data_IF_819345043850
#
_entry.id   IF_819345043850
#
_cell.length_a   1.000
_cell.length_b   1.000
_cell.length_c   1.000
_cell.angle_alpha   90.00
_cell.angle_beta   90.00
_cell.angle_gamma   90.00
#
_symmetry.space_group_name_H-M   'P 1'
#
loop_
_entity.id
_entity.type
_entity.pdbx_description
1 polymer ?
#
# COMPACT_ATOMS: atom_id res chain seq x y z
N UNK A 1 9.74 14.86 -39.41
CA UNK A 1 8.53 13.68 -38.48
C UNK A 1 7.45 15.02 -38.50
N UNK A 2 5.65 14.77 -38.98
CA UNK A 2 5.19 15.37 -39.22
C UNK A 2 4.76 15.39 -37.34
N UNK A 3 4.06 16.78 -36.83
CA UNK A 3 2.94 16.94 -35.59
C UNK A 3 2.70 15.67 -35.16
N UNK A 4 1.85 15.02 -35.96
CA UNK A 4 0.54 13.79 -35.96
C UNK A 4 1.77 12.46 -35.22
N UNK A 5 2.69 12.14 -36.23
CA UNK A 5 3.89 11.10 -36.11
C UNK A 5 4.45 11.65 -34.77
N UNK A 6 4.66 12.42 -34.26
CA UNK A 6 5.52 12.70 -33.02
C UNK A 6 4.68 12.43 -31.96
N UNK A 7 3.40 13.02 -32.05
CA UNK A 7 2.35 12.44 -31.00
C UNK A 7 1.93 11.19 -30.93
N UNK A 8 1.82 10.30 -32.09
CA UNK A 8 1.53 9.50 -31.73
C UNK A 8 3.00 8.28 -30.72
N UNK A 9 4.11 8.83 -31.67
CA UNK A 9 5.67 8.07 -31.15
C UNK A 9 5.53 8.45 -29.59
N UNK A 10 5.11 9.65 -28.95
CA UNK A 10 5.32 9.69 -27.56
C UNK A 10 4.13 9.00 -27.00
N UNK A 11 2.96 9.22 -27.63
CA UNK A 11 2.14 8.15 -27.05
C UNK A 11 2.30 6.61 -26.60
N UNK A 12 3.02 5.89 -27.79
CA UNK A 12 3.07 4.48 -27.72
C UNK A 12 4.34 4.42 -26.57
N UNK A 13 5.39 5.58 -26.39
CA UNK A 13 6.50 5.25 -25.11
C UNK A 13 5.96 5.45 -24.31
N UNK A 14 4.55 6.46 -23.41
CA UNK A 14 4.24 6.80 -22.77
C UNK A 14 3.60 5.14 -22.22
N UNK A 15 2.71 4.25 -22.69
CA UNK A 15 2.39 3.19 -22.40
C UNK A 15 3.40 2.23 -22.05
N UNK A 16 4.74 2.00 -23.17
CA UNK A 16 5.74 1.19 -22.82
C UNK A 16 6.36 1.51 -21.10
N UNK A 17 6.34 2.93 -21.02
CA UNK A 17 7.02 3.19 -19.90
C UNK A 17 6.15 2.95 -18.53
N UNK A 18 4.65 2.71 -18.51
CA UNK A 18 4.09 2.71 -18.00
C UNK A 18 3.79 1.09 -17.83
N UNK A 19 4.21 0.16 -18.70
CA UNK A 19 4.37 -0.81 -18.68
C UNK A 19 5.85 -1.42 -17.41
N UNK A 20 6.60 -0.44 -18.27
CA UNK A 20 8.36 -1.16 -17.23
C UNK A 20 7.91 -0.80 -15.88
N UNK A 21 7.04 0.63 -15.18
CA UNK A 21 6.75 0.84 -14.31
C UNK A 21 5.78 0.03 -13.42
N UNK A 22 4.98 -0.55 -13.81
CA UNK A 22 4.23 -0.81 -12.91
C UNK A 22 4.54 -2.67 -12.48
N UNK A 23 5.90 -3.40 -13.26
CA UNK A 23 6.23 -4.67 -13.00
C UNK A 23 6.92 -4.14 -11.58
N UNK A 24 7.96 -3.77 -10.91
CA UNK A 24 8.66 -3.20 -9.55
C UNK A 24 7.62 -3.18 -8.62
N UNK A 25 6.59 -2.50 -8.93
CA UNK A 25 5.56 -2.42 -7.86
C UNK A 25 4.61 -3.68 -7.71
N UNK A 26 4.27 -4.36 -8.83
CA UNK A 26 3.43 -5.63 -8.68
C UNK A 26 5.04 -6.67 -7.74
N UNK A 27 6.17 -6.57 -8.13
CA UNK A 27 7.25 -7.38 -7.29
C UNK A 27 6.97 -6.82 -5.54
N UNK A 28 7.00 -5.87 -5.80
CA UNK A 28 7.10 -5.31 -4.32
C UNK A 28 5.93 -5.44 -3.33
N UNK A 29 5.02 -5.86 -3.66
CA UNK A 29 3.36 -5.84 -3.55
C UNK A 29 3.41 -7.38 -3.68
N UNK A 30 4.01 -8.00 -3.89
CA UNK A 30 3.69 -9.67 -3.92
C UNK A 30 5.00 -9.78 -2.91
N UNK A 31 6.00 -9.17 -2.67
CA UNK A 31 6.80 -9.37 -1.43
C UNK A 31 6.71 -8.79 -0.35
N UNK A 32 5.56 -8.37 -0.33
CA UNK A 32 5.39 -7.60 0.86
C UNK A 32 4.39 -8.65 1.66
N UNK A 33 3.90 -9.03 1.11
CA UNK A 33 2.28 -10.00 1.12
C UNK A 33 3.20 -11.77 1.27
N UNK A 34 3.97 -12.18 0.38
CA UNK A 34 4.18 -13.47 0.42
C UNK A 34 4.06 -14.46 1.41
N UNK A 35 4.14 -13.94 2.94
CA UNK A 35 3.83 -14.78 3.98
C UNK A 35 2.45 -14.83 4.31
N UNK A 36 1.56 -13.92 4.06
CA UNK A 36 0.43 -13.53 4.40
C UNK A 36 -0.13 -14.58 4.58
N UNK A 37 -0.54 -15.42 3.21
CA UNK A 37 -1.18 -16.69 3.35
C UNK A 37 -0.70 -18.08 4.09
N UNK A 38 0.62 -18.27 4.42
CA UNK A 38 1.56 -19.07 4.93
C UNK A 38 1.90 -18.86 6.36
N UNK A 39 1.38 -17.64 7.15
CA UNK A 39 1.25 -17.17 8.21
C UNK A 39 1.59 -18.63 9.31
N UNK A 40 0.53 -19.04 9.11
CA UNK A 40 0.41 -20.31 10.09
C UNK A 40 1.45 -21.81 10.24
N UNK A 41 2.53 -20.98 9.41
CA UNK A 41 3.98 -21.74 9.43
C UNK A 41 4.53 -21.65 10.96
N UNK A 42 4.61 -20.11 11.30
CA UNK A 42 5.55 -19.44 12.24
C UNK A 42 4.53 -19.97 13.68
N UNK A 43 3.92 -20.61 13.29
CA UNK A 43 3.31 -21.86 15.01
C UNK A 43 4.05 -22.65 14.59
N UNK A 44 4.77 -23.75 13.75
CA UNK A 44 5.43 -24.65 13.78
C UNK A 44 6.56 -24.57 15.03
N UNK A 45 6.80 -25.46 15.41
CA UNK A 45 7.98 -25.95 16.53
C UNK A 45 9.11 -25.40 16.14
N UNK A 46 9.42 -26.22 14.73
CA UNK A 46 10.62 -26.41 14.25
C UNK A 46 11.03 -24.56 13.68
N UNK A 47 9.83 -24.02 13.36
CA UNK A 47 10.79 -22.66 12.71
C UNK A 47 10.63 -21.61 14.19
N UNK A 48 9.73 -22.30 15.47
CA UNK A 48 10.07 -21.51 16.23
C UNK A 48 10.97 -21.65 17.37
N UNK A 49 11.75 -22.87 16.77
CA UNK A 49 13.30 -22.87 17.78
C UNK A 49 14.50 -21.84 16.93
N UNK A 50 13.86 -21.24 15.93
CA UNK A 50 15.25 -20.35 15.18
C UNK A 50 14.56 -18.61 15.47
N UNK A 51 13.56 -18.67 16.39
CA UNK A 51 12.58 -17.52 16.55
C UNK A 51 11.87 -16.83 15.75
N UNK A 52 11.54 -17.63 14.56
CA UNK A 52 10.30 -17.47 13.75
C UNK A 52 8.86 -18.17 14.41
N UNK A 53 8.82 -17.08 15.40
CA UNK A 53 7.27 -17.61 16.06
C UNK A 53 6.12 -16.71 15.74
N UNK A 54 5.19 -16.48 16.01
CA UNK A 54 3.80 -15.50 15.14
C UNK A 54 4.49 -14.23 16.13
N UNK A 55 5.34 -14.17 16.98
CA UNK A 55 5.86 -12.66 17.50
C UNK A 55 6.69 -12.18 16.63
N UNK A 56 7.94 -13.50 16.46
CA UNK A 56 8.93 -12.69 15.07
C UNK A 56 8.58 -12.47 14.28
N UNK A 57 7.40 -13.51 13.59
CA UNK A 57 6.68 -13.02 11.92
C UNK A 57 5.76 -11.34 12.29
N UNK A 58 5.47 -10.90 13.27
CA UNK A 58 4.64 -9.74 13.88
C UNK A 58 5.54 -8.64 14.06
N UNK A 59 6.97 -8.94 14.43
CA UNK A 59 7.88 -7.89 14.24
C UNK A 59 8.80 -7.68 12.86
N UNK A 60 8.90 -8.73 12.43
CA UNK A 60 9.24 -8.68 10.97
C UNK A 60 8.48 -8.14 10.44
N UNK A 61 7.02 -8.31 10.10
CA UNK A 61 5.95 -7.72 8.98
C UNK A 61 5.84 -6.33 9.74
N UNK A 62 6.33 -5.74 11.16
CA UNK A 62 6.37 -4.16 11.67
C UNK A 62 7.49 -3.65 10.76
N UNK A 63 8.66 -4.11 10.59
CA UNK A 63 9.50 -3.77 10.02
C UNK A 63 9.69 -2.84 9.11
N UNK A 64 8.92 -3.17 7.92
CA UNK A 64 8.31 -2.70 6.35
C UNK A 64 7.96 -0.89 7.05
N UNK A 65 7.31 -0.62 8.19
CA UNK A 65 6.75 0.71 8.41
C UNK A 65 8.09 1.26 9.21
N UNK A 66 9.23 0.94 9.59
CA UNK A 66 10.08 1.44 10.67
C UNK A 66 10.70 2.59 9.62
N UNK A 67 11.17 2.58 8.87
CA UNK A 67 11.95 3.75 8.97
C UNK A 67 11.50 4.63 8.03
N UNK A 68 9.86 4.08 7.21
CA UNK A 68 8.93 5.53 6.84
C UNK A 68 8.93 5.68 8.17
N UNK A 69 8.16 5.44 9.73
CA UNK A 69 7.77 6.16 10.88
C UNK A 69 9.06 7.36 11.03
N UNK A 70 10.17 6.94 11.33
CA UNK A 70 11.62 7.73 11.38
C UNK A 70 12.02 8.52 10.67
N UNK A 71 11.33 9.07 10.10
CA UNK A 71 11.30 9.97 8.81
C UNK A 71 12.14 9.50 7.49
N UNK A 72 12.46 8.39 7.21
CA UNK A 72 12.44 8.15 6.02
C UNK A 72 11.36 8.47 4.82
N UNK A 73 10.00 8.45 4.85
CA UNK A 73 9.55 9.00 3.70
C UNK A 73 9.60 10.71 3.75
N UNK A 74 10.12 11.54 4.47
CA UNK A 74 10.31 13.07 4.48
C UNK A 74 11.85 12.77 3.84
N UNK A 75 12.33 12.25 4.18
CA UNK A 75 14.02 12.06 3.44
C UNK A 75 13.97 11.54 2.11
N UNK A 76 13.03 10.90 1.66
CA UNK A 76 12.89 10.44 0.43
C UNK A 76 12.60 11.28 -0.25
N UNK A 77 11.19 11.53 0.04
CA UNK A 77 10.67 13.17 -0.61
C UNK A 77 11.55 14.23 -0.89
N UNK A 78 11.89 14.84 -0.04
CA UNK A 78 13.02 15.42 -0.15
C UNK A 78 14.10 15.15 -1.03
N UNK A 79 14.50 14.35 -1.56
CA UNK A 79 15.57 13.26 -2.26
C UNK A 79 15.52 13.42 -3.39
N UNK A 80 14.22 12.96 -3.67
CA UNK A 80 13.10 12.79 -4.69
C UNK A 80 12.88 14.31 -5.52
N UNK A 81 12.46 15.27 -4.93
CA UNK A 81 12.50 16.65 -5.01
C UNK A 81 14.08 17.04 -5.88
N UNK A 82 15.16 16.85 -4.89
CA UNK A 82 16.17 17.26 -5.34
C UNK A 82 17.01 17.23 -6.28
N UNK A 83 17.34 15.63 -6.50
CA UNK A 83 17.96 14.99 -7.52
C UNK A 83 17.18 14.13 -8.32
N UNK A 84 15.47 14.09 -8.15
CA UNK A 84 14.44 13.96 -9.42
C UNK A 84 14.29 12.26 -9.48
N UNK A 85 13.43 12.23 -9.69
CA UNK A 85 12.98 10.64 -10.29
C UNK A 85 14.30 9.47 -10.70
N UNK A 86 15.06 10.01 -11.60
CA UNK A 86 16.12 9.04 -11.85
C UNK A 86 17.23 8.51 -11.23
N UNK A 87 17.52 9.30 -10.10
CA UNK A 87 18.99 9.10 -9.35
C UNK A 87 18.24 8.63 -8.23
N UNK A 88 17.31 9.25 -7.38
CA UNK A 88 16.36 9.05 -6.26
C UNK A 88 15.36 7.58 -6.68
N UNK A 89 14.80 7.73 -7.63
CA UNK A 89 13.98 6.46 -7.98
C UNK A 89 15.06 5.59 -7.82
N UNK A 90 15.77 5.06 -8.94
CA UNK A 90 17.04 4.31 -8.47
C UNK A 90 17.60 3.51 -6.84
N UNK A 91 17.86 4.51 -6.59
CA UNK A 91 18.75 4.37 -5.49
C UNK A 91 17.38 3.75 -4.28
N UNK A 92 16.27 3.80 -4.58
CA UNK A 92 15.33 3.82 -3.49
C UNK A 92 14.45 2.40 -4.11
N UNK A 93 14.68 1.89 -5.69
CA UNK A 93 14.51 0.62 -5.77
C UNK A 93 15.27 -0.10 -6.06
N UNK A 94 16.81 0.30 -6.02
CA UNK A 94 17.72 -0.82 -5.15
C UNK A 94 18.04 -1.41 -4.20
N UNK A 95 17.39 -0.16 -3.39
CA UNK A 95 17.54 -0.25 -1.86
C UNK A 95 16.37 -1.22 -1.53
N UNK A 96 14.68 -1.53 -2.02
CA UNK A 96 14.00 -2.61 -2.04
C UNK A 96 14.60 -3.49 -2.54
N UNK A 97 15.07 -4.05 -3.66
CA UNK A 97 15.47 -4.88 -4.06
C UNK A 97 16.99 -5.72 -2.92
N UNK A 98 17.68 -4.97 -2.77
CA UNK A 98 18.70 -5.29 -1.51
C UNK A 98 18.23 -5.55 -0.26
N UNK A 99 17.09 -4.55 0.09
CA UNK A 99 16.32 -5.16 1.30
C UNK A 99 15.66 -6.99 1.15
N UNK A 100 14.68 -7.08 0.10
CA UNK A 100 13.96 -8.18 -0.43
C UNK A 100 15.51 -9.49 0.18
N UNK A 101 17.23 -8.91 -1.06
CA UNK A 101 17.75 -10.19 -0.98
C UNK A 101 18.49 -10.75 0.44
N UNK A 102 18.51 -9.54 1.19
CA UNK A 102 18.77 -9.48 2.67
C UNK A 102 17.83 -10.73 3.07
N UNK A 103 16.28 -10.24 3.13
CA UNK A 103 15.07 -11.45 3.29
C UNK A 103 15.79 -12.59 2.78
N UNK A 104 15.63 -12.71 1.85
CA UNK A 104 16.18 -14.21 0.85
C UNK A 104 17.41 -14.56 1.58
N UNK A 105 18.02 -14.34 1.58
CA UNK A 105 19.63 -14.72 2.48
C UNK A 105 19.50 -14.92 3.71
N UNK A 106 18.75 -14.18 4.58
CA UNK A 106 18.49 -14.47 6.13
C UNK A 106 17.95 -16.18 6.37
N UNK A 107 16.81 -16.56 5.20
CA UNK A 107 15.91 -17.49 5.16
C UNK A 107 16.76 -18.33 4.92
N UNK A 108 17.51 -18.25 3.91
CA UNK A 108 18.30 -19.59 3.13
C UNK A 108 20.03 -19.82 3.87
N UNK A 109 20.06 -18.65 4.89
CA UNK A 109 21.41 -19.35 5.82
C UNK A 109 20.72 -20.31 6.88
N UNK A 110 19.31 -20.40 7.29
CA UNK A 110 19.10 -21.17 8.39
C UNK A 110 19.72 -20.63 9.63
N UNK A 111 20.35 -19.79 10.37
CA UNK A 111 20.82 -19.38 11.20
C UNK A 111 20.51 -18.60 12.20
N UNK A 112 20.94 -18.68 13.58
CA UNK A 112 20.13 -17.98 14.21
C UNK A 112 19.73 -16.69 14.38
N UNK A 113 20.80 -15.88 13.52
CA UNK A 113 20.26 -14.69 13.43
C UNK A 113 19.51 -14.38 12.10
N UNK A 114 18.77 -15.18 11.77
CA UNK A 114 17.86 -14.99 10.38
C UNK A 114 17.20 -13.95 10.45
N UNK A 115 16.05 -13.90 11.93
CA UNK A 115 15.29 -12.70 12.10
C UNK A 115 16.07 -11.49 11.73
N UNK A 116 16.85 -11.02 12.77
CA UNK A 116 17.18 -10.06 12.79
C UNK A 116 17.94 -9.41 11.17
N UNK A 117 18.60 -10.21 10.62
CA UNK A 117 18.61 -9.77 9.22
C UNK A 117 17.70 -10.02 8.48
N UNK A 118 16.52 -10.55 8.28
CA UNK A 118 15.33 -10.69 7.40
C UNK A 118 14.55 -9.25 7.93
N UNK A 119 14.57 -8.56 9.66
CA UNK A 119 13.99 -7.43 10.14
C UNK A 119 14.64 -6.47 9.30
N UNK A 120 15.99 -5.92 9.16
CA UNK A 120 16.81 -5.20 8.67
C UNK A 120 16.59 -5.50 7.32
N UNK A 121 16.55 -6.09 6.82
CA UNK A 121 15.79 -5.93 5.05
C UNK A 121 14.71 -5.96 4.47
N UNK A 122 13.64 -6.11 5.96
CA UNK A 122 12.11 -5.63 5.38
C UNK A 122 12.49 -4.41 5.76
N UNK A 123 13.22 -3.76 6.82
CA UNK A 123 12.80 -2.28 6.68
C UNK A 123 13.34 -1.50 6.21
N UNK A 124 14.54 -1.89 4.82
CA UNK A 124 15.13 -0.97 3.74
C UNK A 124 14.27 -1.48 3.07
N UNK A 125 13.70 -2.36 2.53
CA UNK A 125 12.52 -2.69 1.35
C UNK A 125 11.32 -1.93 1.75
N UNK A 126 11.07 -1.86 2.95
CA UNK A 126 9.30 -0.93 3.23
C UNK A 126 9.84 0.28 2.98
N UNK A 127 11.43 1.33 2.98
CA UNK A 127 11.56 2.37 2.55
C UNK A 127 11.49 2.59 1.35
N UNK A 128 12.17 1.34 0.47
CA UNK A 128 12.46 1.15 -0.77
C UNK A 128 11.30 1.37 -1.76
N UNK A 129 10.75 0.40 -1.11
CA UNK A 129 9.15 0.44 -1.98
C UNK A 129 8.10 1.64 -1.53
N UNK A 130 8.20 2.11 -0.80
CA UNK A 130 7.39 3.13 -0.56
C UNK A 130 7.54 4.82 -1.47
N UNK A 131 8.96 4.95 -0.91
CA UNK A 131 9.53 5.96 -2.20
C UNK A 131 9.51 5.57 -3.54
N UNK A 132 10.00 4.28 -3.97
CA UNK A 132 9.65 3.94 -5.29
C UNK A 132 8.42 3.88 -5.96
N UNK A 133 7.25 3.83 -5.23
CA UNK A 133 5.88 3.75 -5.46
C UNK A 133 5.63 5.07 -5.68
N UNK A 134 6.20 6.21 -5.00
CA UNK A 134 6.02 8.04 -5.50
C UNK A 134 6.84 8.05 -6.24
N UNK A 135 7.45 7.44 -6.48
CA UNK A 135 8.64 8.08 -7.89
C UNK A 135 8.16 6.97 -9.19
N UNK A 136 7.40 6.18 -9.06
CA UNK A 136 6.51 5.46 -10.53
C UNK A 136 5.18 6.69 -10.66
N UNK A 137 4.75 7.02 -9.30
CA UNK A 137 3.37 7.83 -9.36
C UNK A 137 3.68 9.34 -10.52
N UNK A 138 5.26 9.88 -9.53
CA UNK A 138 5.34 11.28 -9.88
C UNK A 138 5.90 10.84 -11.58
N UNK A 139 6.57 9.58 -12.10
CA UNK A 139 6.67 9.54 -13.72
C UNK A 139 5.44 9.64 -14.62
N UNK A 140 4.98 8.19 -14.23
CA UNK A 140 3.17 8.50 -14.89
C UNK A 140 2.99 9.58 -14.97
N UNK A 141 2.41 10.92 -13.84
CA UNK A 141 2.23 12.14 -14.21
C UNK A 141 2.50 12.76 -14.96
N UNK A 142 4.12 12.54 -14.99
CA UNK A 142 4.76 13.45 -15.86
C UNK A 142 4.55 13.01 -17.67
N UNK A 143 4.41 11.61 -17.54
CA UNK A 143 4.42 10.96 -19.28
C UNK A 143 3.12 11.36 -19.44
N UNK A 144 2.13 10.99 -18.79
CA UNK A 144 0.11 11.21 -19.01
C UNK A 144 0.05 12.29 -19.16
N UNK A 145 0.83 13.57 -18.33
CA UNK A 145 0.68 14.72 -18.48
C UNK A 145 -0.41 15.14 -20.17
N UNK A 146 -1.85 16.09 -19.52
CA UNK A 146 -2.60 15.79 -21.27
C UNK A 146 -3.08 14.96 -21.67
N UNK A 147 -2.79 13.73 -21.02
CA UNK A 147 -3.51 12.28 -21.66
C UNK A 147 -4.19 11.68 -20.51
N UNK A 148 -4.54 10.38 -20.86
CA UNK A 148 -5.45 9.30 -19.93
C UNK A 148 -4.47 9.16 -18.80
N UNK A 149 -4.03 9.63 -17.47
CA UNK A 149 -3.33 9.51 -16.27
C UNK A 149 -3.99 9.25 -15.26
N UNK A 150 -4.82 9.61 -15.18
CA UNK A 150 -5.72 8.87 -14.09
C UNK A 150 -6.29 7.02 -14.44
N UNK A 151 -6.60 7.24 -15.51
CA UNK A 151 -6.47 5.60 -15.96
C UNK A 151 -5.68 4.72 -15.88
N UNK A 152 -3.98 5.73 -16.11
CA UNK A 152 -2.69 4.68 -16.13
C UNK A 152 -2.15 5.02 -14.74
N UNK A 153 -2.47 5.77 -13.64
CA UNK A 153 -2.54 5.47 -12.16
C UNK A 153 -3.50 4.58 -12.13
N UNK A 154 -4.55 3.99 -12.49
CA UNK A 154 -5.42 3.01 -11.92
C UNK A 154 -5.28 1.67 -12.10
N UNK A 155 -4.49 1.56 -13.69
CA UNK A 155 -3.79 0.38 -14.28
C UNK A 155 -2.70 0.29 -13.01
N UNK A 156 -1.84 1.11 -12.68
CA UNK A 156 -0.51 0.91 -11.98
C UNK A 156 -1.35 0.34 -10.47
N UNK A 157 -2.00 0.96 -10.14
CA UNK A 157 -2.68 0.10 -8.61
C UNK A 157 -3.16 -1.01 -8.90
N UNK A 158 -3.75 -0.98 -9.54
CA UNK A 158 -4.61 -2.48 -10.34
C UNK A 158 -3.68 -3.64 -10.55
N UNK A 159 -2.20 -3.06 -10.85
CA UNK A 159 -1.81 -4.40 -11.25
C UNK A 159 -0.80 -4.52 -10.12
N UNK A 160 -0.50 -3.69 -9.12
CA UNK A 160 0.03 -3.70 -7.64
C UNK A 160 -0.40 -4.65 -6.81
N UNK A 161 -1.57 -4.34 -6.74
CA UNK A 161 -2.90 -5.34 -5.88
C UNK A 161 -3.10 -6.81 -6.51
N UNK A 162 -2.79 -7.00 -7.69
CA UNK A 162 -2.30 -8.46 -8.14
C UNK A 162 -1.01 -8.77 -7.85
N UNK A 163 -0.09 -8.29 -7.31
CA UNK A 163 1.36 -8.69 -6.80
C UNK A 163 0.63 -9.22 -5.68
N UNK A 164 0.19 -8.47 -4.87
CA UNK A 164 -0.63 -9.57 -3.42
C UNK A 164 -1.19 -10.28 -3.67
N UNK A 165 -2.50 -10.14 -4.95
CA UNK A 165 -3.12 -11.70 -4.89
C UNK A 165 -2.27 -12.93 -5.65
N UNK A 166 -1.77 -12.83 -6.11
CA UNK A 166 -0.61 -13.55 -6.48
C UNK A 166 0.34 -14.20 -5.46
N UNK A 167 1.04 -13.32 -4.94
CA UNK A 167 1.73 -13.56 -3.49
C UNK A 167 0.70 -14.84 -2.77
N UNK A 168 -0.67 -13.89 -2.15
CA UNK A 168 -1.45 -15.11 -1.43
C UNK A 168 -2.04 -16.51 -2.20
N UNK A 169 -2.15 -16.68 -3.21
CA UNK A 169 -3.01 -17.70 -3.62
C UNK A 169 -1.41 -18.46 -4.54
N UNK A 170 -0.26 -18.06 -4.75
CA UNK A 170 1.05 -18.45 -5.16
C UNK A 170 1.98 -19.21 -3.91
N UNK A 171 1.87 -18.49 -2.70
CA UNK A 171 2.76 -19.06 -1.87
C UNK A 171 2.40 -20.15 -0.93
N UNK A 172 1.05 -20.55 -0.91
CA UNK A 172 0.78 -22.10 -0.25
C UNK A 172 1.20 -23.12 -0.81
N UNK A 173 1.06 -23.30 -1.83
CA UNK A 173 1.54 -24.11 -3.26
C UNK A 173 2.83 -24.25 -3.48
N UNK A 174 3.71 -23.55 -2.75
CA UNK A 174 5.26 -23.56 -2.75
C UNK A 174 6.03 -24.42 -1.63
N UNK A 175 5.06 -24.40 -0.69
CA UNK A 175 5.43 -25.20 0.91
C UNK A 175 4.52 -26.24 0.72
N UNK A 176 5.24 -27.66 1.19
CA UNK A 176 4.81 -28.87 1.49
C UNK A 176 3.81 -28.36 2.69
N UNK A 177 2.88 -29.29 2.47
CA UNK A 177 1.55 -29.37 3.12
C UNK A 177 0.98 -30.80 3.52
N UNK A 178 2.11 -31.33 4.47
CA UNK A 178 1.52 -32.82 4.73
C UNK A 178 1.51 -33.11 6.50
N UNK A 179 0.92 -33.49 7.12
CA UNK A 179 0.80 -33.69 8.30
C UNK A 179 2.33 -34.31 8.71
N UNK A 180 2.86 -33.95 9.94
CA UNK A 180 3.93 -33.96 10.73
C UNK A 180 5.27 -33.28 9.82
N UNK A 181 5.03 -32.87 8.88
CA UNK A 181 6.25 -32.21 8.36
C UNK A 181 6.88 -31.67 9.13
N UNK A 182 8.51 -31.41 9.22
CA UNK A 182 8.99 -30.96 9.82
C UNK A 182 9.64 -29.31 8.98
N UNK A 183 9.18 -28.44 9.14
CA UNK A 183 9.38 -27.39 8.09
C UNK A 183 10.60 -26.44 8.67
N UNK A 184 11.16 -26.28 7.44
CA UNK A 184 12.98 -25.74 7.17
C UNK A 184 12.59 -24.07 6.55
N UNK A 185 13.42 -22.95 7.45
CA UNK A 185 13.25 -21.75 6.34
C UNK A 185 13.66 -21.80 5.28
N UNK A 186 14.51 -22.67 4.93
CA UNK A 186 14.98 -22.73 3.23
C UNK A 186 13.41 -23.49 2.28
N UNK A 187 12.57 -23.99 2.97
CA UNK A 187 10.70 -24.30 2.30
C UNK A 187 10.17 -23.06 2.72
N UNK A 188 10.53 -21.99 3.66
CA UNK A 188 9.59 -20.64 3.93
C UNK A 188 10.14 -19.90 3.10
N UNK A 189 11.29 -20.09 2.67
CA UNK A 189 12.10 -19.09 1.63
C UNK A 189 11.57 -19.57 0.06
N UNK A 190 10.56 -20.22 -0.10
CA UNK A 190 10.30 -20.43 -1.28
C UNK A 190 10.15 -19.41 -2.67
N UNK A 191 8.60 -18.94 -1.80
CA UNK A 191 7.75 -17.51 -2.27
C UNK A 191 8.94 -16.59 -2.09
N UNK A 192 9.84 -16.17 -1.15
CA UNK A 192 10.99 -15.08 -1.43
C UNK A 192 11.73 -15.26 -2.40
N UNK A 193 12.20 -16.58 -2.99
CA UNK A 193 12.70 -16.92 -4.58
C UNK A 193 12.13 -16.41 -5.24
N UNK A 194 10.82 -16.70 -5.62
CA UNK A 194 10.08 -15.73 -6.79
C UNK A 194 10.14 -14.70 -6.70
N UNK A 195 9.79 -13.97 -5.66
CA UNK A 195 9.84 -12.76 -5.34
C UNK A 195 11.07 -11.88 -5.59
N UNK A 196 12.09 -12.75 -5.31
CA UNK A 196 13.49 -12.08 -5.65
C UNK A 196 13.22 -12.23 -7.43
N UNK A 197 12.93 -12.67 -8.14
CA UNK A 197 13.05 -13.34 -9.58
C UNK A 197 12.13 -12.03 -9.83
N UNK A 198 10.58 -11.97 -9.31
CA UNK A 198 10.38 -10.81 -9.93
C UNK A 198 10.57 -9.44 -9.47
N UNK A 199 11.28 -9.32 -8.78
CA UNK A 199 12.25 -8.24 -8.51
C UNK A 199 13.63 -8.23 -9.54
N UNK A 200 14.30 -8.82 -9.81
CA UNK A 200 15.03 -9.04 -10.31
C UNK A 200 14.66 -8.39 -12.02
N UNK A 201 13.43 -9.18 -12.55
CA UNK A 201 12.49 -8.55 -13.67
C UNK A 201 12.62 -6.95 -13.21
N UNK A 202 11.89 -6.29 -12.34
CA UNK A 202 11.59 -5.46 -11.91
C UNK A 202 12.82 -4.31 -11.98
N UNK A 203 13.63 -4.28 -11.73
CA UNK A 203 15.12 -3.68 -12.05
C UNK A 203 15.61 -3.62 -13.23
N UNK A 204 15.61 -5.04 -14.43
CA UNK A 204 15.73 -4.56 -15.65
C UNK A 204 14.78 -3.92 -15.81
N UNK A 205 13.40 -3.88 -15.68
CA UNK A 205 12.18 -2.79 -16.64
C UNK A 205 12.42 -1.55 -15.85
N UNK A 206 12.99 -1.10 -14.78
CA UNK A 206 13.25 0.22 -14.23
C UNK A 206 14.63 0.66 -15.17
N UNK A 207 15.55 -0.36 -15.01
CA UNK A 207 16.60 0.51 -15.95
C UNK A 207 16.53 0.45 -17.42
N UNK A 208 15.50 0.05 -18.10
CA UNK A 208 14.82 0.30 -19.50
C UNK A 208 13.79 1.85 -18.99
N UNK A 209 13.29 1.56 -18.29
CA UNK A 209 12.40 3.14 -18.09
C UNK A 209 13.40 4.27 -17.83
N UNK A 210 14.53 4.14 -16.90
CA UNK A 210 15.80 5.44 -16.66
C UNK A 210 16.41 5.87 -17.94
N UNK A 211 16.45 4.72 -18.89
CA UNK A 211 17.29 4.91 -20.47
C UNK A 211 15.83 5.82 -21.40
N UNK A 212 14.49 5.22 -21.18
CA UNK A 212 13.56 5.75 -22.09
C UNK A 212 13.65 7.37 -21.57
N UNK A 213 13.52 7.97 -20.22
CA UNK A 213 13.31 8.85 -19.82
C UNK A 213 14.66 9.78 -19.98
N UNK A 214 15.68 8.70 -19.95
CA UNK A 214 16.85 10.05 -20.24
C UNK A 214 17.06 10.44 -21.72
N UNK A 215 16.53 9.52 -22.31
CA UNK A 215 16.54 9.86 -23.88
C UNK A 215 15.46 10.82 -24.42
N UNK A 216 13.78 11.10 -23.32
CA UNK A 216 13.22 12.01 -23.65
C UNK A 216 13.84 13.32 -23.40
N UNK A 217 14.05 13.37 -22.28
CA UNK A 217 14.74 14.36 -22.02
C UNK A 217 15.62 15.10 -22.56
N UNK A 218 16.38 14.10 -23.47
CA UNK A 218 17.36 14.36 -24.13
C UNK A 218 16.47 15.63 -25.30
N UNK A 219 15.45 14.50 -25.98
CA UNK A 219 14.95 15.38 -26.86
C UNK A 219 14.36 16.69 -26.69
N UNK A 220 13.87 16.40 -25.34
CA UNK A 220 13.05 17.64 -24.97
C UNK A 220 13.64 18.86 -25.10
N UNK A 221 14.87 18.80 -24.36
CA UNK A 221 16.10 19.77 -24.13
C UNK A 221 16.25 20.79 -25.30
N UNK A 222 16.81 19.68 -26.56
CA UNK A 222 17.21 19.74 -27.51
C UNK A 222 15.97 20.85 -28.29
N UNK A 223 15.07 20.14 -28.09
CA UNK A 223 13.55 20.65 -29.11
C UNK A 223 13.28 22.41 -27.95
N UNK A 224 13.72 22.92 -26.90
CA UNK A 224 13.50 24.00 -26.30
C UNK A 224 15.05 24.70 -26.39
N UNK A 225 15.92 24.40 -26.48
CA UNK A 225 17.39 25.00 -27.38
C UNK A 225 17.09 25.60 -28.94
N UNK A 226 16.47 24.77 -29.73
CA UNK A 226 16.19 25.08 -30.67
C UNK A 226 15.25 26.14 -30.99
N UNK A 227 14.09 25.95 -30.14
CA UNK A 227 13.10 27.11 -30.17
C UNK A 227 13.79 28.56 -29.26
N UNK A 228 14.50 28.30 -28.11
CA UNK A 228 14.80 29.66 -27.75
C UNK A 228 16.07 30.17 -28.94
N UNK A 229 16.53 29.36 -29.56
CA UNK A 229 17.38 30.00 -30.58
C UNK A 229 16.83 31.10 -31.93
N UNK A 230 15.50 30.32 -31.64
CA UNK A 230 14.76 31.00 -32.74
C UNK A 230 13.45 32.03 -32.27
N UNK A 231 13.44 32.24 -31.04
CA UNK A 231 12.41 33.14 -30.49
C UNK A 231 13.25 34.34 -29.65
N UNK A 232 14.82 34.67 -30.15
CA UNK A 232 15.41 35.35 -29.07
C UNK A 232 15.28 37.10 -29.31
N UNK A 233 13.89 36.89 -29.66
CA UNK A 233 13.39 38.29 -29.98
C UNK A 233 12.35 38.81 -28.98
N UNK A 234 11.80 37.73 -28.25
CA UNK A 234 10.43 37.89 -27.47
C UNK A 234 10.48 37.36 -26.33
N UNK A 235 10.98 38.36 -24.90
CA UNK A 235 9.96 38.75 -23.99
C UNK A 235 10.00 37.26 -23.28
N UNK A 236 11.08 37.44 -21.30
CA UNK A 236 10.52 36.97 -20.41
C UNK A 236 9.11 36.63 -20.39
N UNK A 237 9.07 35.29 -19.55
CA UNK A 237 7.87 34.64 -18.28
C UNK A 237 8.28 34.86 -17.21
N UNK A 238 7.28 35.61 -16.57
CA UNK A 238 7.53 35.80 -15.28
C UNK A 238 7.95 34.65 -14.54
N UNK A 239 8.66 34.21 -13.61
CA UNK A 239 8.62 33.06 -12.67
C UNK A 239 7.90 32.86 -11.51
N UNK A 240 7.44 31.86 -10.97
CA UNK A 240 6.56 31.68 -10.35
C UNK A 240 6.17 32.46 -8.98
N UNK A 241 5.29 32.38 -8.42
CA UNK A 241 5.04 33.72 -7.58
C UNK A 241 5.12 33.50 -6.63
N UNK A 242 6.22 34.40 -5.31
CA UNK A 242 6.52 33.64 -4.31
C UNK A 242 5.54 33.08 -3.23
N UNK A 243 4.57 33.08 -3.56
CA UNK A 243 3.04 32.70 -2.75
C UNK A 243 3.33 30.72 -2.46
N UNK A 244 4.23 30.52 -3.43
CA UNK A 244 4.08 28.63 -3.67
C UNK A 244 5.25 28.50 -2.39
N UNK A 245 5.75 28.91 -1.74
CA UNK A 245 6.88 28.08 -1.10
C UNK A 245 6.21 27.43 0.22
N UNK A 246 6.81 26.31 0.40
CA UNK A 246 6.26 25.38 1.69
C UNK A 246 6.79 26.02 2.98
N UNK A 247 6.20 26.56 3.90
CA UNK A 247 6.49 27.07 5.34
C UNK A 247 6.35 25.71 6.58
N UNK A 248 6.94 26.20 7.69
CA UNK A 248 6.60 25.59 8.68
C UNK A 248 5.48 25.04 9.58
N UNK A 249 5.54 27.09 9.08
CA UNK A 249 4.11 27.21 9.74
C UNK A 249 2.87 26.54 9.14
N UNK A 250 3.28 26.14 7.89
CA UNK A 250 1.65 25.72 7.24
C UNK A 250 1.66 24.04 7.80
N UNK A 251 2.74 23.72 8.30
CA UNK A 251 2.44 22.13 9.12
C UNK A 251 1.99 22.20 10.11
N UNK A 252 2.26 23.10 11.37
CA UNK A 252 1.14 23.45 12.47
C UNK A 252 -0.03 23.94 12.20
N UNK A 253 -0.70 24.10 11.15
CA UNK A 253 -1.88 24.73 10.70
C UNK A 253 -2.47 23.45 10.12
N UNK A 254 -2.15 22.44 9.93
CA UNK A 254 -2.07 20.73 9.55
C UNK A 254 -2.76 19.90 10.87
N UNK A 255 -1.69 20.18 11.27
CA UNK A 255 -1.56 19.69 12.73
C UNK A 255 -2.42 20.12 13.84
N UNK A 256 -3.21 21.29 13.85
CA UNK A 256 -4.00 22.24 14.47
C UNK A 256 -5.45 21.94 13.73
N UNK A 257 -5.66 21.16 12.84
CA UNK A 257 -7.11 21.08 12.57
C UNK A 257 -7.81 19.75 13.06
N UNK A 258 -8.87 20.17 13.46
CA UNK A 258 -9.65 18.98 14.16
C UNK A 258 -9.88 17.82 13.12
N UNK A 259 -10.48 18.20 12.15
CA UNK A 259 -10.90 17.52 11.00
C UNK A 259 -9.81 16.16 10.24
N UNK A 260 -8.71 16.83 10.34
CA UNK A 260 -7.48 16.15 9.54
C UNK A 260 -7.33 14.90 10.58
N UNK A 261 -7.28 15.10 12.18
CA UNK A 261 -7.03 14.12 13.00
C UNK A 261 -8.28 13.06 13.21
N UNK A 262 -9.56 13.78 12.91
CA UNK A 262 -10.70 12.62 12.30
C UNK A 262 -10.47 12.06 11.45
N UNK A 263 -9.85 12.68 10.41
CA UNK A 263 -9.91 11.62 8.79
C UNK A 263 -8.75 10.98 9.37
N UNK A 264 -7.23 11.44 9.86
CA UNK A 264 -6.36 10.64 10.12
C UNK A 264 -6.43 9.73 11.09
N UNK A 265 -7.38 9.65 11.89
CA UNK A 265 -7.49 8.16 12.58
C UNK A 265 -8.43 7.32 12.59
N UNK A 266 -9.51 7.65 11.40
CA UNK A 266 -10.11 6.85 10.89
C UNK A 266 -9.30 5.94 10.15
N UNK A 267 -8.51 6.70 9.36
CA UNK A 267 -7.24 6.21 8.19
C UNK A 267 -6.80 4.73 9.00
N UNK A 268 -6.00 5.14 10.56
CA UNK A 268 -5.30 4.40 11.15
C UNK A 268 -5.93 3.47 11.47
N UNK A 269 -7.35 3.66 12.00
CA UNK A 269 -7.73 2.73 12.98
C UNK A 269 -8.48 1.66 11.51
N UNK A 270 -8.61 1.81 10.62
CA UNK A 270 -9.06 1.30 9.61
C UNK A 270 -8.47 -0.09 8.69
N UNK A 271 -7.01 1.30 8.30
CA UNK A 271 -6.16 0.38 8.06
C UNK A 271 -5.38 -0.50 8.53
N UNK A 272 -5.11 -0.30 9.74
CA UNK A 272 -4.79 -1.10 10.76
C UNK A 272 -5.09 -2.26 10.93
N UNK A 273 -7.03 -2.26 11.23
CA UNK A 273 -7.25 -3.97 11.36
C UNK A 273 -6.92 -4.50 10.13
N UNK A 274 -7.30 -4.05 8.85
CA UNK A 274 -7.23 -4.50 7.70
C UNK A 274 -6.35 -5.09 7.10
N UNK A 275 -5.11 -4.67 7.49
CA UNK A 275 -3.71 -4.80 7.07
C UNK A 275 -2.99 -5.59 7.86
N UNK A 276 -3.11 -5.38 9.05
CA UNK A 276 -2.16 -5.81 10.03
C UNK A 276 -2.85 -7.82 10.34
N UNK A 277 -4.74 -7.38 9.72
CA UNK A 277 -5.64 -8.59 9.50
C UNK A 277 -4.66 -9.56 8.38
N UNK A 278 -4.73 -9.07 7.21
CA UNK A 278 -4.15 -9.67 6.19
C UNK A 278 -2.86 -10.53 6.58
N UNK A 279 -1.92 -9.70 7.19
CA UNK A 279 -0.73 -10.48 7.33
C UNK A 279 -0.37 -11.64 8.08
N UNK A 280 -1.43 -11.70 8.71
CA UNK A 280 -1.77 -13.13 9.80
C UNK A 280 -3.16 -14.12 9.51
N UNK A 281 -3.61 -13.43 8.14
CA UNK A 281 -4.93 -14.21 8.15
C UNK A 281 -4.71 -15.54 7.51
N UNK A 282 -3.95 -16.30 7.58
CA UNK A 282 -3.13 -17.48 6.90
C UNK A 282 -3.02 -18.29 8.05
N UNK A 283 -2.75 -17.67 9.58
CA UNK A 283 -2.79 -18.21 10.97
C UNK A 283 -3.70 -18.01 11.60
N UNK A 284 -4.85 -17.11 10.93
CA UNK A 284 -6.18 -17.21 11.54
C UNK A 284 -7.41 -18.01 10.82
N UNK A 285 -7.72 -18.28 9.76
CA UNK A 285 -8.50 -18.97 8.73
C UNK A 285 -8.43 -19.88 9.34
N UNK A 286 -7.19 -20.66 8.67
CA UNK A 286 -6.73 -22.16 8.59
C UNK A 286 -7.15 -22.90 9.92
N UNK A 287 -6.39 -22.70 10.87
CA UNK A 287 -6.98 -23.27 12.07
C UNK A 287 -8.32 -22.93 12.74
N UNK A 288 -8.92 -21.74 12.78
CA UNK A 288 -10.49 -21.44 13.30
C UNK A 288 -11.31 -22.09 12.64
N UNK A 289 -11.48 -22.33 11.01
CA UNK A 289 -12.52 -22.67 10.27
C UNK A 289 -12.09 -23.92 9.75
N UNK A 290 -11.43 -24.78 10.07
CA UNK A 290 -10.71 -26.03 9.34
C UNK A 290 -10.54 -26.06 7.69
N UNK A 291 -9.78 -24.58 7.27
CA UNK A 291 -9.68 -24.23 6.17
C UNK A 291 -8.47 -24.78 5.54
N UNK A 292 -8.25 -25.79 3.75
CA UNK A 292 -6.87 -25.84 3.71
C UNK A 292 -6.04 -24.74 3.33
N UNK A 293 -5.07 -24.68 3.40
CA UNK A 293 -4.09 -23.76 3.07
C UNK A 293 -4.08 -22.68 1.60
N UNK A 294 -4.64 -24.17 0.61
CA UNK A 294 -4.44 -23.28 -0.58
C UNK A 294 -5.97 -22.79 -0.79
N UNK A 295 -7.25 -23.19 0.33
CA UNK A 295 -8.01 -21.94 -0.10
C UNK A 295 -8.14 -21.11 0.55
N UNK A 296 -7.22 -21.18 1.98
CA UNK A 296 -7.38 -20.22 2.81
C UNK A 296 -6.55 -18.60 1.54
N UNK A 297 -5.68 -18.94 0.84
CA UNK A 297 -4.65 -18.64 0.26
C UNK A 297 -5.82 -17.45 -0.67
N UNK A 298 -6.50 -18.23 -1.47
CA UNK A 298 -7.54 -17.73 -2.83
C UNK A 298 -8.66 -16.76 -1.63
N UNK A 299 -9.11 -17.51 -0.33
CA UNK A 299 -9.54 -16.53 0.25
C UNK A 299 -9.37 -15.22 0.56
N UNK A 300 -8.41 -15.04 1.10
CA UNK A 300 -7.02 -13.51 1.24
C UNK A 300 -6.84 -12.77 0.24
N UNK A 301 -7.06 -13.51 -0.97
CA UNK A 301 -6.77 -12.75 -1.97
C UNK A 301 -8.23 -12.04 -2.87
N UNK A 302 -9.34 -12.50 -1.88
CA UNK A 302 -10.49 -11.65 -2.18
C UNK A 302 -10.34 -10.07 -1.72
N UNK A 303 -9.59 -9.67 -0.89
CA UNK A 303 -9.22 -8.56 -0.44
C UNK A 303 -8.53 -7.64 -1.03
N UNK A 304 -7.43 -8.20 -2.16
CA UNK A 304 -6.66 -7.09 -3.21
C UNK A 304 -7.62 -7.24 -4.19
N UNK A 305 -8.25 -8.31 -4.86
CA UNK A 305 -9.39 -8.54 -5.97
C UNK A 305 -10.51 -7.61 -5.20
N UNK A 306 -11.19 -7.45 -4.51
CA UNK A 306 -12.05 -6.46 -4.46
C UNK A 306 -11.99 -5.12 -4.36
N UNK A 307 -10.17 -4.55 -4.25
CA UNK A 307 -10.45 -3.54 -3.98
C UNK A 307 -9.95 -3.28 -5.72
N UNK A 308 -9.46 -4.37 -6.78
CA UNK A 308 -9.26 -3.72 -8.12
C UNK A 308 -10.18 -3.63 -8.38
N UNK A 309 -11.72 -4.56 -8.38
CA UNK A 309 -12.53 -4.19 -9.22
C UNK A 309 -13.89 -3.35 -8.58
N UNK A 310 -13.86 -3.20 -7.13
CA UNK A 310 -14.85 -2.50 -6.50
C UNK A 310 -15.11 -0.51 -5.86
N UNK A 311 -13.05 -0.79 -5.75
CA UNK A 311 -13.10 0.91 -5.69
C UNK A 311 -12.80 1.62 -6.36
N UNK A 312 -12.98 1.43 -7.96
CA UNK A 312 -13.79 2.29 -9.02
C UNK A 312 -15.10 2.42 -8.88
N UNK A 313 -15.69 1.35 -8.52
CA UNK A 313 -17.35 1.55 -8.53
C UNK A 313 -17.77 2.25 -7.47
N UNK A 314 -17.28 1.99 -6.34
CA UNK A 314 -17.27 2.50 -4.98
C UNK A 314 -17.69 4.56 -5.34
N UNK A 315 -15.97 4.81 -6.42
CA UNK A 315 -15.26 5.85 -6.45
C UNK A 315 -16.43 6.60 -7.31
N UNK A 316 -17.44 5.78 -8.18
CA UNK A 316 -17.90 6.35 -9.33
C UNK A 316 -19.59 6.18 -8.29
N UNK A 317 -20.17 5.93 -7.20
CA UNK A 317 -20.93 5.91 -6.46
C UNK A 317 -20.94 7.26 -5.52
N UNK A 318 -19.67 7.24 -4.72
CA UNK A 318 -19.15 8.08 -4.19
C UNK A 318 -19.38 9.76 -4.55
N UNK A 319 -18.56 9.58 -5.96
CA UNK A 319 -18.66 10.91 -6.68
C UNK A 319 -20.31 11.63 -7.35
N UNK A 320 -21.06 10.31 -7.67
CA UNK A 320 -22.58 10.50 -7.53
C UNK A 320 -23.60 11.35 -6.78
N UNK A 321 -23.43 10.05 -5.89
CA UNK A 321 -24.31 9.83 -4.88
C UNK A 321 -24.12 11.13 -3.47
N UNK A 322 -22.71 11.34 -3.74
CA UNK A 322 -22.56 12.08 -2.19
C UNK A 322 -21.90 11.09 -0.94
N UNK A 323 -22.29 12.05 -0.11
CA UNK A 323 -22.77 11.41 1.18
C UNK A 323 -21.20 10.77 1.63
N UNK A 324 -19.80 10.90 1.56
CA UNK A 324 -18.76 10.61 1.57
C UNK A 324 -18.52 9.72 3.13
N UNK A 325 -19.00 10.94 3.96
CA UNK A 325 -19.07 10.38 5.75
C UNK A 325 -19.45 9.15 5.55
N UNK A 326 -20.86 9.15 5.52
CA UNK A 326 -22.00 7.91 5.37
C UNK A 326 -21.56 6.71 4.86
N UNK A 327 -20.53 6.77 3.91
CA UNK A 327 -20.38 5.62 3.19
C UNK A 327 -19.08 5.21 3.82
N UNK A 328 -17.92 5.82 4.20
CA UNK A 328 -16.98 5.42 5.56
C UNK A 328 -17.72 4.39 6.43
N UNK A 329 -18.55 5.91 7.09
CA UNK A 329 -19.44 4.85 8.33
C UNK A 329 -19.85 2.84 7.76
N UNK A 330 -20.48 2.99 6.86
CA UNK A 330 -20.85 1.62 6.45
C UNK A 330 -19.87 0.37 6.15
N UNK A 331 -18.56 0.85 5.16
CA UNK A 331 -17.16 0.42 5.09
C UNK A 331 -16.59 -0.02 6.68
N UNK A 332 -16.90 0.98 7.87
CA UNK A 332 -16.21 0.69 8.93
C UNK A 332 -16.91 -0.74 9.74
N UNK A 333 -18.73 -0.34 9.34
CA UNK A 333 -19.31 -1.10 9.77
C UNK A 333 -19.33 -2.87 9.20
N UNK A 334 -18.77 -2.73 8.17
CA UNK A 334 -18.86 -4.06 7.29
C UNK A 334 -17.50 -4.45 7.90
N UNK A 335 -16.33 -4.25 7.93
CA UNK A 335 -15.15 -4.40 8.89
C UNK A 335 -15.45 -4.94 10.17
N UNK A 336 -16.25 -4.26 10.98
CA UNK A 336 -16.53 -4.45 12.38
C UNK A 336 -17.05 -6.36 11.94
N UNK A 337 -17.93 -6.03 11.23
CA UNK A 337 -19.38 -7.51 11.62
C UNK A 337 -17.96 -8.45 10.80
N UNK A 338 -17.31 -8.19 9.95
CA UNK A 338 -16.44 -9.29 9.64
C UNK A 338 -15.23 -9.39 10.61
N UNK A 339 -14.33 -8.70 11.30
CA UNK A 339 -14.05 -9.09 12.61
C UNK A 339 -14.64 -10.01 13.54
N UNK A 340 -15.94 -9.62 13.83
CA UNK A 340 -16.70 -9.99 14.59
C UNK A 340 -17.75 -11.66 14.31
N UNK A 341 -17.46 -11.49 13.12
CA UNK A 341 -17.79 -13.34 12.48
C UNK A 341 -16.36 -13.96 13.12
N UNK A 342 -15.19 -13.53 12.15
CA UNK A 342 -14.00 -14.24 12.70
C UNK A 342 -13.57 -14.19 14.35
N UNK A 343 -14.21 -13.74 14.89
CA UNK A 343 -14.36 -13.92 16.81
C UNK A 343 -14.82 -14.95 17.21
N UNK A 344 -16.42 -14.96 16.50
CA UNK A 344 -17.67 -15.02 17.59
C UNK A 344 -17.93 -16.06 16.75
N UNK A 345 -17.69 -16.35 15.42
CA UNK A 345 -18.84 -17.09 14.35
C UNK A 345 -18.35 -19.37 15.04
N UNK A 346 -18.96 -20.32 14.62
CA UNK A 346 -18.52 -21.30 15.23
C UNK A 346 -17.58 -21.62 14.48
N UNK A 347 -16.67 -22.16 14.96
CA UNK A 347 -15.29 -22.48 14.77
C UNK A 347 -15.17 -23.99 13.72
N UNK A 348 -14.46 -24.86 12.83
CA UNK A 348 -14.62 -25.78 11.48
C UNK A 348 -15.71 -25.23 10.79
N UNK A 349 -16.31 -23.97 10.62
CA UNK A 349 -17.26 -24.03 9.29
C UNK A 349 -16.92 -22.99 8.62
N UNK A 350 -16.31 -23.10 7.28
CA UNK A 350 -15.65 -22.26 6.15
C UNK A 350 -16.60 -21.04 5.97
N UNK A 351 -17.92 -21.35 5.80
CA UNK A 351 -18.60 -20.62 5.30
C UNK A 351 -18.41 -18.91 5.92
N UNK A 352 -18.10 -19.04 7.24
CA UNK A 352 -18.12 -17.85 7.68
C UNK A 352 -16.48 -17.04 7.75
N UNK A 353 -15.78 -17.88 7.79
CA UNK A 353 -14.57 -17.23 6.45
C UNK A 353 -14.64 -16.47 5.40
N UNK A 354 -15.26 -17.06 5.18
CA UNK A 354 -15.67 -16.62 3.07
C UNK A 354 -16.79 -15.39 3.86
N UNK A 355 -17.65 -15.74 4.34
CA UNK A 355 -18.53 -14.61 4.60
C UNK A 355 -17.98 -13.06 4.98
N UNK A 356 -16.74 -13.68 5.94
CA UNK A 356 -15.85 -12.43 6.88
C UNK A 356 -14.76 -11.72 5.47
N UNK A 357 -14.64 -12.71 4.90
CA UNK A 357 -13.61 -11.73 3.41
C UNK A 357 -14.65 -11.52 2.74
N UNK A 358 -15.91 -11.52 2.38
CA UNK A 358 -16.49 -10.46 1.39
C UNK A 358 -17.03 -9.32 2.30
N UNK A 359 -17.26 -9.43 3.65
CA UNK A 359 -17.74 -8.11 4.34
C UNK A 359 -16.10 -7.45 4.51
N UNK A 360 -15.43 -7.96 4.53
CA UNK A 360 -13.93 -6.95 4.73
C UNK A 360 -13.74 -6.58 3.39
N UNK A 361 -13.55 -6.91 2.17
CA UNK A 361 -12.80 -7.14 0.57
C UNK A 361 -14.27 -5.59 0.36
N UNK A 362 -15.50 -5.97 0.81
CA UNK A 362 -16.50 -4.50 0.38
C UNK A 362 -15.92 -3.48 1.34
N UNK A 363 -15.76 -3.46 2.53
CA UNK A 363 -15.35 -2.43 3.83
C UNK A 363 -13.71 -2.17 2.97
N UNK A 364 -12.84 -3.07 2.51
CA UNK A 364 -11.68 -2.07 2.24
C UNK A 364 -11.86 -1.79 0.83
N UNK A 365 -12.47 -1.35 0.04
CA UNK A 365 -13.21 -1.23 -1.12
C UNK A 365 -13.43 0.09 -0.99
N UNK A 366 -14.58 0.05 -0.05
CA UNK A 366 -15.69 1.29 0.35
C UNK A 366 -14.87 2.51 1.16
N UNK A 367 -14.43 2.30 2.09
CA UNK A 367 -13.65 2.93 2.91
C UNK A 367 -12.29 4.33 2.23
N UNK A 368 -11.83 3.70 1.57
CA UNK A 368 -10.69 4.46 0.89
C UNK A 368 -11.49 5.43 -0.37
N UNK A 369 -12.01 4.65 -1.37
CA UNK A 369 -13.14 5.29 -1.86
C UNK A 369 -13.49 6.89 -1.45
N UNK A 370 -13.81 6.95 -0.59
CA UNK A 370 -14.79 7.89 0.34
C UNK A 370 -13.87 8.84 0.89
N UNK A 371 -12.65 7.95 1.65
CA UNK A 371 -11.64 8.62 2.89
C UNK A 371 -10.68 9.65 1.96
N UNK A 372 -10.36 9.10 0.94
CA UNK A 372 -8.91 9.70 0.01
C UNK A 372 -9.41 10.94 -0.38
N UNK A 373 -10.34 10.98 -1.23
CA UNK A 373 -10.90 12.27 -1.86
C UNK A 373 -11.71 13.27 -0.75
N UNK A 374 -11.58 12.64 0.24
CA UNK A 374 -12.43 13.93 0.85
C UNK A 374 -11.18 14.38 1.93
N UNK A 375 -10.09 14.33 1.82
CA UNK A 375 -8.57 15.03 2.02
C UNK A 375 -8.52 16.53 1.73
N UNK A 376 -8.55 16.76 0.48
CA UNK A 376 -8.49 17.94 -0.56
C UNK A 376 -10.07 18.63 0.12
N UNK A 377 -10.65 18.75 1.14
CA UNK A 377 -12.09 19.42 1.56
C UNK A 377 -11.76 20.03 2.80
N UNK A 378 -10.86 19.32 3.34
CA UNK A 378 -10.45 19.98 4.87
C UNK A 378 -9.42 20.52 4.64
N UNK A 379 -8.64 20.51 4.19
CA UNK A 379 -7.41 21.51 4.04
C UNK A 379 -7.09 22.49 2.68
N UNK A 380 -6.37 23.68 2.33
CA UNK A 380 -6.30 24.51 1.59
C UNK A 380 -5.38 23.34 0.25
N UNK A 381 -5.00 23.85 -0.50
CA UNK A 381 -4.29 23.05 -2.11
C UNK A 381 -2.85 23.79 -1.94
N UNK A 382 -2.06 24.82 -1.18
CA UNK A 382 -1.05 24.54 -0.94
C UNK A 382 -0.43 23.78 -0.05
N UNK A 383 -1.26 22.98 0.89
CA UNK A 383 -0.64 22.17 1.79
C UNK A 383 -1.22 20.37 1.80
N UNK A 384 -1.55 20.32 0.52
CA UNK A 384 -2.69 19.09 0.59
C UNK A 384 -1.32 18.07 0.35
N UNK A 385 -0.14 18.28 -0.13
CA UNK A 385 1.02 17.27 -0.13
C UNK A 385 1.31 16.55 0.95
N UNK A 386 1.69 18.03 1.91
CA UNK A 386 2.03 17.41 3.34
C UNK A 386 0.44 17.02 4.03
N UNK A 387 -0.57 17.16 3.95
CA UNK A 387 -1.66 16.54 4.48
C UNK A 387 -1.04 15.14 4.05
N UNK A 388 -1.39 15.07 2.55
CA UNK A 388 -1.22 12.80 2.42
C UNK A 388 0.01 12.79 3.02
N UNK A 389 1.17 13.13 3.33
CA UNK A 389 2.17 12.69 3.57
C UNK A 389 2.59 12.69 5.24
N UNK A 390 1.14 13.56 6.13
CA UNK A 390 1.06 13.14 7.33
C UNK A 390 0.42 11.66 7.52
N UNK A 391 -0.92 12.18 6.93
CA UNK A 391 -2.26 11.04 6.85
C UNK A 391 -0.86 9.46 6.54
N UNK A 392 -0.55 9.49 5.36
CA UNK A 392 0.16 8.22 5.40
C UNK A 392 1.30 7.69 7.07
N UNK A 393 1.88 8.98 7.32
CA UNK A 393 2.72 8.58 8.37
C UNK A 393 1.90 7.92 9.84
N UNK A 394 0.97 8.75 9.85
CA UNK A 394 0.44 8.39 11.01
C UNK A 394 -0.13 6.58 10.94
N UNK A 395 -0.81 6.44 9.52
CA UNK A 395 -0.77 5.32 9.15
C UNK A 395 0.32 4.05 9.21
N UNK A 396 1.55 4.40 8.98
CA UNK A 396 2.56 3.57 9.05
C UNK A 396 2.40 3.37 10.27
N UNK A 397 2.43 4.27 11.33
CA UNK A 397 3.00 4.17 13.41
C UNK A 397 1.93 3.07 13.57
N UNK A 398 0.39 3.19 12.70
CA UNK A 398 -0.63 2.25 13.38
C UNK A 398 -0.17 1.18 12.68
N UNK A 399 0.40 0.39 11.46
CA UNK A 399 0.79 -0.54 11.31
C UNK A 399 1.77 -1.13 11.51
N UNK A 400 2.62 -0.38 12.36
CA UNK A 400 3.81 -0.95 12.68
C UNK A 400 3.75 -1.33 14.07
N UNK A 401 2.48 -0.73 14.84
CA UNK A 401 2.16 -1.24 16.33
C UNK A 401 1.33 -2.12 16.30
N UNK A 402 0.46 -2.18 15.38
CA UNK A 402 -0.57 -3.68 15.08
C UNK A 402 -0.44 -4.37 14.53
N UNK A 403 0.89 -4.48 13.87
CA UNK A 403 1.55 -5.90 13.68
C UNK A 403 2.30 -6.64 13.75
N UNK A 404 3.28 -5.31 15.08
CA UNK A 404 3.79 -6.37 15.78
C UNK A 404 2.88 -6.87 17.27
N UNK A 405 2.01 -6.16 17.48
CA UNK A 405 0.88 -6.11 18.66
C UNK A 405 0.08 -7.84 17.93
N UNK A 406 -0.26 -7.61 16.76
CA UNK A 406 -0.76 -8.80 16.43
C UNK A 406 -0.41 -10.28 16.07
N UNK A 407 1.15 -10.15 16.18
CA UNK A 407 2.27 -11.62 16.46
C UNK A 407 2.21 -12.17 17.92
N UNK A 408 2.78 -10.97 18.61
CA UNK A 408 2.53 -10.96 20.26
C UNK A 408 1.24 -12.01 20.65
N UNK A 409 0.40 -10.78 20.15
CA UNK A 409 -0.78 -11.84 20.64
C UNK A 409 -1.65 -13.21 20.03
N UNK A 410 -1.31 -13.75 18.79
CA UNK A 410 -1.39 -14.60 18.00
C UNK A 410 -0.83 -15.97 19.17
N UNK A 411 0.71 -15.21 19.13
CA UNK A 411 1.68 -16.26 19.92
C UNK A 411 0.99 -16.92 21.27
N UNK A 412 -0.20 -16.26 21.82
CA UNK A 412 -0.42 -16.58 23.39
C UNK A 412 -1.17 -17.96 23.56
N UNK A 413 -1.58 -18.26 22.58
CA UNK A 413 -1.61 -20.14 22.61
C UNK A 413 -2.72 -20.57 21.80
N UNK A 414 -3.62 -21.11 22.11
CA UNK A 414 -4.70 -21.65 21.12
C UNK A 414 -5.96 -20.41 21.14
N UNK A 415 -6.11 -19.66 22.04
CA UNK A 415 -6.86 -18.78 21.69
C UNK A 415 -6.46 -17.50 21.24
N UNK A 416 -5.42 -17.34 20.85
CA UNK A 416 -4.33 -16.34 19.85
C UNK A 416 -5.13 -15.81 18.90
N UNK A 417 -5.87 -16.10 18.00
CA UNK A 417 -6.12 -15.81 16.41
C UNK A 417 -7.99 -15.30 16.92
N UNK A 418 -8.51 -15.50 18.33
CA UNK A 418 -9.72 -14.80 18.70
C UNK A 418 -9.55 -13.69 19.70
N UNK A 419 -8.11 -14.03 20.27
CA UNK A 419 -7.90 -12.24 20.67
C UNK A 419 -7.40 -11.13 19.92
N UNK A 420 -6.54 -11.57 18.58
CA UNK A 420 -6.56 -11.07 17.80
C UNK A 420 -7.49 -10.23 17.43
N UNK A 421 -8.50 -11.27 16.87
CA UNK A 421 -10.10 -10.46 16.05
C UNK A 421 -10.82 -9.83 17.15
N UNK A 422 -10.51 -10.13 18.46
CA UNK A 422 -11.12 -9.08 19.21
C UNK A 422 -10.60 -7.68 19.38
N UNK A 423 -9.21 -7.10 19.56
CA UNK A 423 -8.24 -6.41 19.03
C UNK A 423 -8.52 -5.46 17.72
N UNK A 424 -8.65 -6.17 16.56
CA UNK A 424 -9.47 -5.83 15.14
C UNK A 424 -10.78 -5.07 15.94
N UNK A 425 -11.53 -5.90 16.20
CA UNK A 425 -12.80 -5.24 16.33
C UNK A 425 -13.08 -4.43 17.06
N UNK A 426 -11.90 -4.28 18.26
CA UNK A 426 -12.03 -2.98 19.21
C UNK A 426 -11.83 -1.47 17.87
N UNK A 427 -10.57 -2.34 17.29
CA UNK A 427 -10.26 -0.65 16.35
C UNK A 427 -11.39 -0.66 15.38
N UNK A 428 -11.93 -1.70 15.07
CA UNK A 428 -13.47 -1.20 13.89
C UNK A 428 -14.53 -0.30 14.96
N UNK A 429 -14.66 -0.95 16.03
CA UNK A 429 -15.68 0.07 16.76
C UNK A 429 -15.29 1.82 16.88
N UNK A 430 -13.94 1.81 17.44
CA UNK A 430 -13.24 3.06 17.40
C UNK A 430 -13.30 3.70 16.05
N UNK A 431 -13.15 3.06 14.77
CA UNK A 431 -13.59 3.53 13.73
C UNK A 431 -14.70 3.85 13.32
N UNK A 432 -15.94 2.49 13.75
CA UNK A 432 -17.13 3.18 14.12
C UNK A 432 -17.46 4.82 14.25
N UNK A 433 -16.69 5.21 15.74
CA UNK A 433 -17.26 6.10 16.77
C UNK A 433 -16.40 7.31 16.40
N UNK A 434 -15.40 7.25 15.30
CA UNK A 434 -14.74 8.13 15.05
C UNK A 434 -15.71 8.68 13.85
N UNK A 435 -15.87 7.85 12.81
CA UNK A 435 -16.93 7.90 11.37
C UNK A 435 -18.08 8.71 11.41
N UNK A 436 -19.00 8.46 13.00
CA UNK A 436 -19.82 9.13 13.69
C UNK A 436 -19.85 10.47 14.12
N UNK A 437 -18.47 10.49 14.56
CA UNK A 437 -18.34 11.81 15.07
C UNK A 437 -17.42 12.78 13.37
N UNK A 438 -17.06 12.24 12.83
CA UNK A 438 -16.79 12.94 11.50
C UNK A 438 -18.11 12.94 10.45
N UNK A 439 -18.95 12.28 10.31
CA UNK A 439 -20.43 12.80 10.08
C UNK A 439 -21.22 13.64 10.57
N UNK A 440 -21.10 14.01 12.34
CA UNK A 440 -21.86 14.90 13.41
C UNK A 440 -21.02 16.25 12.63
N UNK A 441 -19.84 15.98 12.50
CA UNK A 441 -19.22 17.31 11.98
C UNK A 441 -19.34 17.92 10.69
N UNK A 442 -19.67 16.87 9.69
CA UNK A 442 -19.90 17.46 8.17
C UNK A 442 -20.92 17.95 8.20
N UNK A 443 -22.50 17.61 9.12
CA UNK A 443 -23.57 18.03 9.47
C UNK A 443 -23.56 19.27 9.58
N UNK A 444 -22.19 19.97 10.32
CA UNK A 444 -22.17 20.95 11.56
C UNK A 444 -21.75 22.11 10.28
N UNK A 445 -20.83 21.81 10.12
CA UNK A 445 -19.98 22.16 8.92
C UNK A 445 -20.01 22.02 7.12
N UNK A 446 -21.20 22.62 6.96
CA UNK A 446 -21.80 22.22 5.29
C UNK A 446 -20.78 22.92 4.69
N UNK A 447 -20.10 23.60 4.70
CA UNK A 447 -19.13 24.41 4.01
C UNK A 447 -17.81 23.65 3.65
N UNK A 448 -17.58 22.54 4.34
CA UNK A 448 -16.44 21.42 4.14
C UNK A 448 -16.98 20.51 2.89
N UNK A 449 -18.22 20.57 2.43
CA UNK A 449 -18.68 19.55 1.14
C UNK A 449 -18.28 18.20 1.08
N UNK A 450 -18.00 17.72 2.32
CA UNK A 450 -17.65 16.75 2.35
C UNK A 450 -18.50 15.37 1.94
N UNK A 451 -20.17 15.57 2.05
CA UNK A 451 -20.95 14.72 1.65
C UNK A 451 -21.95 15.45 0.06
N UNK A 452 -20.96 16.79 -0.27
CA UNK A 452 -21.67 16.98 -1.73
C UNK A 452 -21.63 15.80 -2.52
N UNK A 453 -22.19 15.50 -3.43
CA UNK A 453 -22.09 15.09 -5.06
C UNK A 453 -21.39 15.58 -5.86
N UNK A 454 -20.09 15.10 -6.36
CA UNK A 454 -19.51 15.77 -7.80
C UNK A 454 -20.48 15.79 -8.91
N UNK A 455 -21.35 16.13 -9.29
CA UNK A 455 -22.19 16.02 -10.63
C UNK A 455 -21.39 16.89 -11.53
N UNK A 456 -20.40 17.36 -12.01
CA UNK A 456 -19.75 18.00 -12.85
C UNK A 456 -18.58 16.83 -13.67
N UNK A 457 -18.57 15.60 -13.60
CA UNK A 457 -17.63 14.89 -14.17
C UNK A 457 -18.41 13.74 -15.16
N UNK A 458 -19.80 13.97 -14.97
CA UNK A 458 -20.38 13.15 -15.91
C UNK A 458 -21.67 13.65 -16.72
#
# INVERSE_FOLDING_TARGET
>A
MSASTKQKFYRSAAWLVLACLVVPMFASYYFDDMFSSISYLFEDASLTQLGWDSAGYGLYASGYSVLCVFGGLVIGGILLDKWGVRFSGTLFVLMMAGGAGMVLWALLSGSAASLTVAYVGVMLFGLGSEIAGTAVTRSIARWFKGGPMAFAMGIQLAIARLGTAFALVLSPRLVQQQANHVYTLAETARPAVVGMGLMALGLILWAVFVALDASAGKKRREEIESLKTKTRDSASSPAGSPEDEFHFSDLLKVLGNRNFWLLGLLCVLFYSSVIAFKKFAGAILIPRFDIPAQTAGWMISMLPFSTVIFAPLFGILVDKVGHGTRWMLIGAFLALGAHFLLAFAPAGVPFWGYLAMVLLGFGYSLVPAALWPSVPKIVPDKVLGTTFALINWVQNLGLLSFKWLSGVILGTGAQGPVRVELMFSVLCVLAVVVALVFMRTSRRHPELQLDKANRGLF
#
